data_IF_167557803552
#
_entry.id   IF_167557803552
#
_cell.length_a   1.000
_cell.length_b   1.000
_cell.length_c   1.000
_cell.angle_alpha   90.00
_cell.angle_beta   90.00
_cell.angle_gamma   90.00
#
_symmetry.space_group_name_H-M   'P 1'
#
loop_
_entity.id
_entity.type
_entity.pdbx_description
1 polymer ?
#
# COMPACT_ATOMS: atom_id res chain seq x y z
N UNK A 1 7.78 -8.85 -1.39
CA UNK A 1 6.77 -9.82 -1.50
C UNK A 1 6.38 -10.68 -0.05
N UNK A 2 4.84 -10.60 0.44
CA UNK A 2 4.02 -11.09 0.96
C UNK A 2 3.17 -12.00 0.52
N UNK A 3 3.27 -12.73 2.15
CA UNK A 3 1.84 -13.63 1.11
C UNK A 3 0.69 -13.34 3.03
N UNK A 4 -0.40 -12.77 2.53
CA UNK A 4 -1.81 -12.41 3.23
C UNK A 4 -2.73 -13.92 3.23
N UNK A 5 -3.30 -14.15 4.37
CA UNK A 5 -4.33 -15.12 4.87
C UNK A 5 -5.92 -14.37 4.76
N UNK A 6 -6.90 -15.08 4.07
CA UNK A 6 -7.89 -14.97 4.34
C UNK A 6 -8.99 -15.85 4.07
N UNK A 7 -9.10 -16.82 5.30
CA UNK A 7 -9.96 -17.41 5.83
C UNK A 7 -9.29 -18.85 5.27
N UNK A 8 -9.46 -19.65 4.23
CA UNK A 8 -8.86 -21.05 3.63
C UNK A 8 -7.94 -20.15 2.54
N UNK A 9 -7.99 -18.75 2.13
CA UNK A 9 -7.27 -18.52 0.78
C UNK A 9 -5.98 -17.57 0.87
N UNK A 10 -4.56 -17.91 0.21
CA UNK A 10 -3.44 -17.09 0.37
C UNK A 10 -3.10 -16.49 -0.92
N UNK A 11 -2.84 -15.44 0.19
CA UNK A 11 -3.35 -13.94 -1.29
C UNK A 11 -1.68 -13.66 -1.53
N UNK A 12 -0.99 -12.96 -2.30
CA UNK A 12 0.08 -12.72 -2.70
C UNK A 12 0.68 -11.11 -3.06
N UNK A 13 0.53 -10.40 -1.86
CA UNK A 13 1.46 -9.02 -2.39
C UNK A 13 2.24 -8.89 -2.64
N UNK A 14 2.61 -9.14 -3.89
CA UNK A 14 3.80 -8.23 -4.43
C UNK A 14 4.69 -6.87 -3.56
N UNK A 15 5.69 -6.37 -3.75
CA UNK A 15 5.97 -4.98 -3.73
C UNK A 15 4.96 -4.24 -4.42
N UNK A 16 5.06 -2.71 -4.02
CA UNK A 16 4.25 -1.64 -4.77
C UNK A 16 5.37 -1.46 -5.77
N UNK A 17 5.00 -1.12 -7.04
CA UNK A 17 5.95 -0.83 -8.02
C UNK A 17 6.38 0.90 -7.49
N UNK A 18 7.50 0.92 -8.23
CA UNK A 18 8.60 2.58 -7.40
C UNK A 18 8.38 3.56 -8.32
N UNK A 19 7.17 3.33 -9.89
CA UNK A 19 6.77 4.47 -10.78
C UNK A 19 6.30 5.65 -9.60
N UNK A 20 6.53 6.78 -10.64
CA UNK A 20 5.78 8.19 -10.02
C UNK A 20 4.04 7.95 -9.86
N UNK A 21 3.37 7.34 -10.43
CA UNK A 21 2.13 7.18 -10.32
C UNK A 21 1.95 5.53 -8.54
N UNK A 22 3.21 5.28 -8.08
CA UNK A 22 2.79 4.80 -6.78
C UNK A 22 3.77 5.74 -5.83
N UNK A 23 3.30 6.65 -5.33
CA UNK A 23 3.79 7.63 -4.48
C UNK A 23 4.13 6.72 -3.29
N UNK A 24 4.73 6.91 -2.20
CA UNK A 24 4.98 6.21 -1.32
C UNK A 24 4.12 5.99 -0.20
N UNK A 25 3.99 4.78 0.50
CA UNK A 25 2.72 5.07 1.81
C UNK A 25 2.85 6.05 2.85
N UNK A 26 2.33 6.70 3.48
CA UNK A 26 1.63 7.67 4.04
C UNK A 26 2.63 7.33 5.57
N UNK A 27 3.14 8.69 6.10
CA UNK A 27 3.33 8.48 7.78
C UNK A 27 4.30 7.02 8.04
N UNK A 28 5.33 6.54 6.82
CA UNK A 28 6.04 5.75 7.25
C UNK A 28 5.59 3.85 6.93
N UNK A 29 4.33 4.17 6.75
CA UNK A 29 3.76 2.83 6.66
C UNK A 29 4.18 1.88 5.75
N UNK A 30 4.27 0.34 6.18
CA UNK A 30 4.40 -0.25 5.07
C UNK A 30 3.44 -1.80 4.61
N UNK A 31 4.16 -2.60 3.44
CA UNK A 31 3.40 -3.32 3.21
C UNK A 31 3.25 -4.47 4.83
N UNK A 32 4.33 -4.44 5.08
CA UNK A 32 4.14 -5.56 6.27
C UNK A 32 3.27 -5.43 7.68
N UNK A 33 2.63 -3.87 7.32
CA UNK A 33 1.30 -3.73 8.28
C UNK A 33 -0.12 -3.86 7.70
N UNK A 34 0.31 -4.64 6.19
CA UNK A 34 -0.87 -4.75 5.32
C UNK A 34 -1.49 -6.37 6.24
N UNK A 35 -3.08 -6.25 6.17
CA UNK A 35 -4.14 -7.28 6.38
C UNK A 35 -4.94 -7.47 5.13
N UNK A 36 -5.43 -8.98 4.89
CA UNK A 36 -6.36 -9.51 4.07
C UNK A 36 -7.29 -8.87 4.70
N UNK A 37 -9.01 -8.45 3.91
CA UNK A 37 -10.20 -8.55 4.36
C UNK A 37 -11.25 -8.61 3.11
N UNK A 38 -12.36 -9.13 2.88
CA UNK A 38 -13.46 -8.91 2.03
C UNK A 38 -13.49 -7.42 1.71
N UNK A 39 -13.68 -6.66 0.80
CA UNK A 39 -14.17 -5.49 0.44
C UNK A 39 -15.59 -5.49 1.82
N UNK A 40 -16.27 -6.08 2.03
CA UNK A 40 -17.32 -5.43 2.51
C UNK A 40 -16.89 -5.92 4.22
N UNK A 41 -15.92 -6.04 4.92
CA UNK A 41 -15.38 -6.09 5.79
C UNK A 41 -14.15 -5.05 6.53
N UNK A 42 -13.97 -4.39 5.15
CA UNK A 42 -12.85 -3.22 5.19
C UNK A 42 -13.37 -2.17 6.14
N UNK A 43 -13.32 -1.44 6.98
CA UNK A 43 -13.60 -0.59 7.93
C UNK A 43 -13.39 0.81 7.60
N UNK A 44 -14.32 1.80 7.89
CA UNK A 44 -14.18 3.24 7.88
C UNK A 44 -12.43 3.63 8.17
N UNK A 45 -11.83 4.13 7.61
CA UNK A 45 -10.52 4.91 7.60
C UNK A 45 -9.14 3.42 7.58
N UNK A 46 -9.57 2.76 7.58
CA UNK A 46 -8.62 1.20 6.95
C UNK A 46 -8.02 2.18 5.57
N UNK A 47 -6.77 2.04 5.44
CA UNK A 47 -6.01 2.33 4.19
C UNK A 47 -6.13 1.57 3.36
N UNK A 48 -6.65 1.29 2.11
CA UNK A 48 -6.80 0.37 0.69
C UNK A 48 -5.25 0.70 -0.27
N UNK A 49 -4.94 -0.62 -0.09
CA UNK A 49 -3.49 -0.67 -0.46
C UNK A 49 -3.61 -1.09 -2.14
N UNK A 50 -4.22 -2.55 -2.13
CA UNK A 50 -4.86 -3.28 -3.54
C UNK A 50 -5.82 -4.06 -3.68
N UNK A 51 -6.06 -4.62 -4.56
CA UNK A 51 -6.91 -5.39 -4.80
C UNK A 51 -6.90 -6.80 -4.99
N UNK A 52 -7.26 -8.10 -4.92
CA UNK A 52 -6.96 -9.24 -5.67
C UNK A 52 -8.10 -9.76 -6.41
N UNK A 53 -7.72 -9.58 -8.17
CA UNK A 53 -8.52 -9.94 -8.88
C UNK A 53 -8.48 -11.37 -9.28
N UNK A 54 -10.19 -11.66 -9.59
CA UNK A 54 -10.40 -12.95 -9.60
C UNK A 54 -9.97 -13.78 -10.58
N UNK A 55 -9.01 -13.47 -11.18
CA UNK A 55 -8.17 -14.82 -12.42
C UNK A 55 -8.07 -16.07 -11.76
N UNK A 56 -8.89 -16.74 -12.21
CA UNK A 56 -8.28 -18.47 -11.69
C UNK A 56 -6.56 -18.79 -11.92
N UNK A 57 -6.28 -18.97 -10.25
CA UNK A 57 -4.50 -19.38 -10.24
C UNK A 57 -4.68 -18.90 -9.10
N UNK A 58 -3.00 -18.33 -9.04
CA UNK A 58 -1.97 -17.20 -7.84
C UNK A 58 -2.83 -15.88 -8.23
N UNK A 59 -3.95 -15.57 -7.41
CA UNK A 59 -4.07 -14.28 -7.15
C UNK A 59 -2.90 -13.13 -6.88
N UNK A 60 -2.24 -12.59 -8.07
CA UNK A 60 -1.64 -11.30 -7.42
C UNK A 60 -2.27 -10.18 -7.22
N UNK A 61 -2.12 -9.77 -6.67
CA UNK A 61 -2.29 -7.93 -6.14
C UNK A 61 -2.34 -7.16 -7.43
N UNK A 62 -3.36 -6.51 -7.67
CA UNK A 62 -3.27 -5.17 -8.23
C UNK A 62 -3.20 -4.25 -7.63
N UNK A 63 -1.94 -3.29 -7.63
CA UNK A 63 -2.07 -2.31 -6.31
C UNK A 63 -2.75 -0.87 -7.11
N UNK A 64 -3.29 -0.44 -5.74
CA UNK A 64 -3.79 1.06 -6.07
C UNK A 64 -2.71 1.82 -6.44
N UNK A 65 -2.29 2.35 -7.46
CA UNK A 65 -1.79 3.70 -7.51
C UNK A 65 -1.48 4.51 -6.40
N UNK A 66 -2.76 5.40 -5.81
CA UNK A 66 -2.91 6.06 -4.83
C UNK A 66 -3.50 5.38 -3.68
N UNK A 67 -3.11 4.82 -2.69
CA UNK A 67 -3.41 4.39 -1.31
C UNK A 67 -4.81 5.32 -1.09
N UNK A 68 -5.87 5.05 -0.60
CA UNK A 68 -6.99 5.21 -0.06
C UNK A 68 -7.33 5.44 0.97
N UNK A 69 -7.89 6.34 2.35
CA UNK A 69 -9.13 5.93 3.39
C UNK A 69 -10.06 5.33 2.65
N UNK A 70 -10.58 4.04 3.27
CA UNK A 70 -12.08 3.73 3.10
C UNK A 70 -13.21 4.46 3.69
N UNK A 71 -14.02 4.59 3.59
CA UNK A 71 -15.11 5.49 3.76
C UNK A 71 -16.37 4.51 3.08
N UNK A 72 -16.70 3.26 3.78
CA UNK A 72 -17.44 2.10 3.20
C UNK A 72 -18.83 2.54 3.49
N UNK A 73 -19.53 2.16 2.30
CA UNK A 73 -21.41 2.85 2.31
C UNK A 73 -21.94 1.22 1.10
N UNK A 74 -23.25 1.11 1.92
CA UNK A 74 -23.88 -0.08 0.96
C UNK A 74 -23.89 1.08 0.05
N UNK A 75 -24.20 0.33 -1.39
CA UNK A 75 -24.27 1.22 -2.41
C UNK A 75 -25.18 2.24 -2.87
N UNK A 76 -26.27 2.08 -2.16
CA UNK A 76 -28.01 2.33 -2.21
C UNK A 76 -27.14 3.82 -1.32
N UNK A 77 -26.69 3.90 -0.48
CA UNK A 77 -26.41 4.70 0.66
C UNK A 77 -24.56 5.67 0.10
N UNK A 78 -24.29 4.93 -1.47
CA UNK A 78 -23.27 5.62 -1.75
C UNK A 78 -23.85 7.40 -1.83
N UNK A 79 -22.30 8.52 -1.22
CA UNK A 79 -23.21 9.54 -1.71
C UNK A 79 -22.81 10.22 -2.94
N UNK A 80 -21.53 9.16 -3.74
CA UNK A 80 -21.48 9.42 -5.15
C UNK A 80 -22.78 9.26 -6.25
N UNK A 81 -22.88 10.31 -7.12
CA UNK A 81 -24.04 10.48 -7.84
C UNK A 81 -23.25 10.41 -9.43
N UNK A 82 -23.01 9.57 -10.09
CA UNK A 82 -22.51 9.86 -11.92
C UNK A 82 -21.13 9.60 -11.82
N UNK A 83 -20.58 8.92 -11.04
CA UNK A 83 -19.12 8.81 -11.27
C UNK A 83 -19.15 7.71 -12.03
N UNK A 84 -17.37 7.19 -12.75
CA UNK A 84 -17.92 6.27 -13.93
C UNK A 84 -18.15 4.77 -13.32
N UNK A 85 -17.96 4.34 -12.01
CA UNK A 85 -17.89 2.90 -11.28
C UNK A 85 -19.79 2.74 -11.26
N UNK A 86 -20.22 3.63 -10.71
CA UNK A 86 -21.45 3.85 -10.64
C UNK A 86 -22.26 3.81 -11.49
N UNK A 87 -21.62 4.70 -12.84
CA UNK A 87 -22.50 4.31 -14.51
C UNK A 87 -22.16 3.14 -14.47
N UNK A 88 -21.30 2.61 -14.18
CA UNK A 88 -20.95 0.89 -14.55
C UNK A 88 -21.72 -0.13 -14.10
N UNK A 89 -22.38 0.44 -12.71
CA UNK A 89 -23.24 -0.92 -11.69
C UNK A 89 -24.67 -0.56 -12.64
N UNK A 90 -24.90 0.49 -12.89
CA UNK A 90 -26.22 1.36 -13.85
C UNK A 90 -26.39 0.56 -14.71
N UNK A 91 -25.41 0.71 -15.71
CA UNK A 91 -25.09 -0.16 -16.79
C UNK A 91 -25.49 -1.43 -16.57
N UNK A 92 -24.28 -2.02 -15.41
CA UNK A 92 -24.94 -3.91 -15.85
C UNK A 92 -26.24 -4.22 -14.67
N UNK A 93 -26.62 -3.19 -14.29
CA UNK A 93 -27.76 -3.46 -13.65
C UNK A 93 -29.61 -2.93 -14.87
N UNK A 94 -29.53 -2.27 -15.55
CA UNK A 94 -29.92 -1.68 -16.82
C UNK A 94 -30.15 -2.87 -17.45
N UNK A 95 -29.20 -3.35 -17.73
CA UNK A 95 -28.97 -5.07 -18.62
C UNK A 95 -29.43 -5.92 -18.43
N UNK A 96 -30.37 -6.03 -17.01
CA UNK A 96 -31.31 -6.91 -16.49
C UNK A 96 -31.51 -6.23 -15.42
N UNK A 97 -32.94 -6.01 -15.26
CA UNK A 97 -33.85 -5.06 -14.45
C UNK A 97 -33.87 -6.30 -13.00
N UNK A 98 -34.07 -8.05 -13.07
CA UNK A 98 -34.43 -8.59 -11.96
C UNK A 98 -33.00 -8.59 -11.28
N UNK A 99 -31.91 -7.82 -11.33
CA UNK A 99 -30.68 -7.55 -10.64
C UNK A 99 -30.79 -6.55 -9.75
N UNK A 100 -31.66 -5.77 -10.08
CA UNK A 100 -32.18 -4.35 -9.10
C UNK A 100 -31.92 -5.03 -6.88
N UNK A 101 -32.64 -6.09 -7.14
CA UNK A 101 -32.44 -6.34 -5.91
C UNK A 101 -31.25 -7.01 -4.96
N UNK A 102 -30.43 -7.32 -6.03
CA UNK A 102 -28.84 -7.99 -5.78
C UNK A 102 -27.81 -7.15 -5.81
N UNK A 103 -28.14 -5.76 -6.57
CA UNK A 103 -26.89 -4.72 -6.08
C UNK A 103 -26.56 -4.53 -4.71
N UNK A 104 -27.29 -4.43 -4.02
CA UNK A 104 -26.61 -3.90 -2.58
C UNK A 104 -26.05 -5.51 -1.90
N UNK A 105 -26.51 -6.81 -1.96
CA UNK A 105 -25.68 -7.83 -2.13
C UNK A 105 -24.20 -7.99 -2.69
N UNK A 106 -24.41 -7.53 -4.07
CA UNK A 106 -23.23 -7.86 -4.96
C UNK A 106 -21.97 -6.78 -4.17
N UNK A 107 -22.20 -5.74 -4.13
CA UNK A 107 -21.33 -4.70 -4.20
C UNK A 107 -21.37 -3.89 -3.02
N UNK A 108 -20.41 -3.05 -2.48
CA UNK A 108 -20.19 -2.09 -1.81
C UNK A 108 -19.15 -1.01 -1.90
N UNK A 109 -19.36 0.50 -1.62
CA UNK A 109 -18.80 1.48 -2.00
C UNK A 109 -17.71 1.24 -1.14
N UNK A 110 -16.45 1.42 -1.17
CA UNK A 110 -15.40 1.63 -0.19
C UNK A 110 -14.89 3.01 0.08
N UNK A 111 -14.58 3.82 -1.45
CA UNK A 111 -14.85 5.24 -1.36
C UNK A 111 -15.63 6.18 -2.07
N UNK A 112 -16.57 7.10 -1.61
CA UNK A 112 -16.92 7.83 -2.61
C UNK A 112 -15.73 8.78 -3.29
N UNK A 113 -16.62 9.09 -4.37
CA UNK A 113 -15.52 10.57 -5.04
C UNK A 113 -16.57 11.79 -4.61
N UNK A 114 -16.50 12.33 -4.02
CA UNK A 114 -16.46 14.06 -3.61
C UNK A 114 -16.56 13.95 -4.87
N UNK A 115 -17.53 15.15 -4.98
CA UNK A 115 -17.88 15.67 -6.52
C UNK A 115 -17.42 16.86 -6.80
N UNK A 116 -16.08 17.47 -7.55
CA UNK A 116 -15.81 18.55 -7.89
C UNK A 116 -14.71 18.26 -9.16
N UNK A 117 -15.44 19.35 -10.07
CA UNK A 117 -14.66 19.84 -11.31
C UNK A 117 -13.54 20.72 -11.05
N UNK A 118 -12.31 19.70 -10.73
CA UNK A 118 -11.06 20.81 -10.51
C UNK A 118 -10.22 19.57 -10.52
N UNK A 119 -9.16 19.18 -11.44
CA UNK A 119 -7.61 18.84 -11.68
C UNK A 119 -6.64 19.38 -10.32
N UNK A 120 -6.47 18.02 -9.42
CA UNK A 120 -5.59 17.97 -8.19
C UNK A 120 -6.39 17.64 -6.51
N UNK A 121 -6.53 16.08 -6.58
CA UNK A 121 -6.59 15.68 -5.09
C UNK A 121 -8.19 14.46 -4.88
N UNK A 122 -8.80 14.44 -6.23
CA UNK A 122 -10.01 13.53 -5.74
C UNK A 122 -9.63 12.32 -5.42
N UNK A 123 -10.37 11.93 -4.23
CA UNK A 123 -10.36 10.55 -3.93
C UNK A 123 -11.36 9.47 -5.20
N UNK A 124 -10.68 8.71 -5.24
CA UNK A 124 -11.31 7.37 -6.01
C UNK A 124 -12.76 6.97 -5.90
N UNK A 125 -13.55 7.17 -6.52
CA UNK A 125 -14.91 6.23 -6.56
C UNK A 125 -15.13 4.98 -6.69
N UNK A 126 -14.25 4.34 -5.63
CA UNK A 126 -14.04 3.14 -5.34
C UNK A 126 -15.30 2.22 -5.33
N UNK A 127 -16.00 1.09 -6.01
CA UNK A 127 -17.17 0.42 -5.82
C UNK A 127 -16.58 -0.88 -6.22
N UNK A 128 -16.67 -1.83 -5.38
CA UNK A 128 -16.22 -3.45 -5.10
C UNK A 128 -17.06 -4.64 -5.18
N UNK A 129 -16.76 -5.62 -5.85
CA UNK A 129 -17.87 -6.55 -5.68
C UNK A 129 -17.79 -7.55 -4.28
N UNK A 130 -18.77 -6.93 -2.89
CA UNK A 130 -18.75 -7.33 -1.78
C UNK A 130 -17.58 -8.27 -1.30
N UNK A 131 -18.03 -9.26 -2.14
CA UNK A 131 -16.85 -10.43 -1.92
C UNK A 131 -14.82 -10.63 -2.27
N UNK A 132 -14.86 -9.37 -3.25
CA UNK A 132 -13.25 -9.24 -3.36
C UNK A 132 -12.55 -9.01 -1.94
N UNK A 133 -11.74 -9.76 -2.08
CA UNK A 133 -10.06 -9.63 -1.30
C UNK A 133 -9.45 -8.63 -1.42
N UNK A 134 -8.98 -7.78 -0.92
CA UNK A 134 -8.63 -6.66 -0.39
C UNK A 134 -7.13 -6.63 0.34
N UNK A 135 -6.56 -6.55 0.15
CA UNK A 135 -5.21 -5.69 0.76
C UNK A 135 -5.58 -4.46 1.82
N UNK A 136 -5.53 -4.12 3.20
CA UNK A 136 -5.54 -2.97 4.00
C UNK A 136 -4.69 -2.82 4.84
N UNK A 137 -4.36 -1.50 5.25
CA UNK A 137 -4.01 -1.24 6.46
C UNK A 137 -4.95 -1.02 7.16
N UNK A 138 -4.83 -1.50 8.40
CA UNK A 138 -5.93 -1.56 9.96
C UNK A 138 -5.68 0.34 9.77
N UNK A 139 -7.49 0.79 10.19
CA UNK A 139 -7.64 2.28 10.53
C UNK A 139 -6.47 2.85 12.10
N UNK A 140 -6.42 1.14 13.25
CA UNK A 140 -6.06 1.74 13.99
C UNK A 140 -4.36 1.73 14.69
N UNK A 141 -3.62 1.12 12.82
CA UNK A 141 -2.50 0.92 12.48
C UNK A 141 -2.29 2.42 11.71
N UNK A 142 -3.34 2.88 11.05
CA UNK A 142 -2.97 4.08 10.12
C UNK A 142 -2.56 5.44 10.92
N UNK A 143 -3.51 5.25 12.19
CA UNK A 143 -3.63 6.74 13.24
C UNK A 143 -2.69 6.49 14.32
N UNK A 144 -2.19 5.53 14.40
CA UNK A 144 -0.65 5.20 15.24
C UNK A 144 0.27 5.59 14.58
N UNK A 145 0.55 5.44 13.08
CA UNK A 145 1.39 5.90 12.38
C UNK A 145 1.31 7.47 12.06
N UNK A 146 0.46 8.12 11.97
CA UNK A 146 0.27 9.50 12.10
C UNK A 146 0.28 10.06 13.15
N UNK A 147 -0.06 9.58 14.40
CA UNK A 147 0.08 10.34 15.51
C UNK A 147 1.60 10.12 15.77
N UNK A 148 2.27 9.42 15.66
CA UNK A 148 3.81 8.70 15.71
C UNK A 148 4.62 10.14 14.90
N UNK A 149 4.25 10.42 14.03
CA UNK A 149 4.62 11.51 12.76
C UNK A 149 3.88 12.92 13.01
N UNK A 150 3.09 13.14 13.78
CA UNK A 150 2.76 14.28 14.23
C UNK A 150 3.50 14.66 15.42
N UNK A 151 3.54 13.57 16.39
CA UNK A 151 4.43 14.21 17.48
C UNK A 151 6.11 13.82 17.04
N UNK A 152 6.53 13.68 16.53
CA UNK A 152 8.36 13.78 15.80
C UNK A 152 8.09 15.01 15.56
N UNK A 153 7.57 15.95 15.46
CA UNK A 153 7.70 17.70 15.29
C UNK A 153 9.12 17.63 14.62
N UNK A 154 9.16 17.37 13.33
CA UNK A 154 10.52 17.61 12.50
C UNK A 154 9.60 17.27 11.16
N UNK A 155 9.67 18.44 10.27
CA UNK A 155 9.42 18.01 8.74
C UNK A 155 9.79 16.75 8.42
N UNK A 156 8.79 15.85 8.50
CA UNK A 156 8.82 14.36 7.21
C UNK A 156 9.77 15.10 6.12
N UNK A 157 11.04 14.54 5.66
CA UNK A 157 11.73 14.87 4.67
C UNK A 157 11.81 13.74 4.12
N UNK A 158 11.48 13.43 2.65
CA UNK A 158 11.61 12.26 1.47
C UNK A 158 13.32 12.19 1.64
N UNK A 159 13.94 10.72 1.98
CA UNK A 159 15.50 10.96 1.67
C UNK A 159 15.33 9.84 0.67
N UNK A 160 16.53 10.12 -0.54
CA UNK A 160 16.92 8.91 -1.42
C UNK A 160 18.07 8.28 -0.48
N UNK A 161 17.62 6.89 -0.48
CA UNK A 161 18.40 6.07 0.03
C UNK A 161 19.54 5.48 -0.71
N UNK A 162 20.24 5.42 -0.88
CA UNK A 162 21.29 4.67 -1.65
C UNK A 162 22.06 3.80 -1.16
N UNK A 163 22.14 2.63 -1.25
CA UNK A 163 23.04 1.24 -0.83
C UNK A 163 23.90 0.64 -1.77
N UNK A 164 25.32 0.68 -1.81
CA UNK A 164 26.29 0.11 -2.55
C UNK A 164 26.87 -1.28 -2.06
N UNK A 165 26.66 -2.30 -2.24
CA UNK A 165 27.95 -3.56 -2.35
C UNK A 165 28.30 -4.08 -3.17
N UNK A 166 29.64 -4.77 -2.73
CA UNK A 166 30.23 -5.47 -3.77
C UNK A 166 30.28 -6.88 -4.16
N UNK A 167 29.74 -7.04 -5.01
CA UNK A 167 29.66 -8.84 -5.16
C UNK A 167 30.66 -9.59 -6.07
N UNK A 168 31.41 -10.60 -5.61
CA UNK A 168 32.04 -11.67 -6.53
C UNK A 168 30.98 -12.17 -7.50
N UNK A 169 31.01 -12.38 -8.66
CA UNK A 169 30.20 -13.24 -9.33
C UNK A 169 30.66 -13.01 -10.77
N UNK A 170 30.21 -14.74 -11.06
CA UNK A 170 30.26 -14.98 -12.66
C UNK A 170 29.11 -13.98 -13.43
N UNK A 171 28.43 -13.45 -13.50
CA UNK A 171 27.49 -12.53 -13.93
C UNK A 171 26.77 -11.54 -13.18
N UNK A 172 25.77 -10.32 -14.08
CA UNK A 172 25.54 -9.09 -13.23
C UNK A 172 24.05 -9.72 -12.49
N UNK A 173 23.26 -10.69 -13.12
CA UNK A 173 22.08 -11.58 -12.46
C UNK A 173 22.39 -12.65 -11.38
N UNK A 174 23.74 -12.90 -11.25
CA UNK A 174 23.89 -13.74 -10.00
C UNK A 174 24.35 -12.52 -8.60
N UNK A 175 25.41 -11.59 -9.30
CA UNK A 175 25.85 -10.47 -8.73
C UNK A 175 24.23 -10.00 -8.13
N UNK A 176 22.81 -9.79 -8.85
CA UNK A 176 21.62 -9.10 -8.22
C UNK A 176 20.74 -10.00 -7.58
N UNK A 177 21.43 -11.30 -7.64
CA UNK A 177 20.68 -12.58 -7.14
C UNK A 177 21.28 -12.14 -5.34
N UNK A 178 22.99 -12.45 -5.55
CA UNK A 178 23.30 -12.15 -4.43
C UNK A 178 23.02 -11.06 -3.52
N UNK A 179 22.70 -9.24 -3.88
CA UNK A 179 22.22 -8.57 -3.36
C UNK A 179 20.99 -8.77 -3.00
N UNK A 180 19.91 -9.51 -3.85
CA UNK A 180 18.57 -9.90 -3.36
C UNK A 180 18.61 -10.35 -1.61
N UNK A 181 19.15 -11.55 -1.88
CA UNK A 181 19.59 -12.30 -0.81
C UNK A 181 20.16 -11.79 0.50
N UNK A 182 21.11 -10.96 0.07
CA UNK A 182 22.27 -10.11 1.22
C UNK A 182 20.60 -8.55 1.91
N UNK A 183 19.85 -7.84 1.13
CA UNK A 183 19.01 -7.66 1.40
C UNK A 183 18.00 -8.40 2.17
N UNK A 184 17.13 -8.95 1.69
CA UNK A 184 16.59 -10.23 2.44
C UNK A 184 16.90 -10.61 3.77
N UNK A 185 18.23 -11.30 3.76
CA UNK A 185 18.73 -11.46 5.38
C UNK A 185 19.24 -10.14 6.13
N UNK A 186 19.22 -8.82 5.79
CA UNK A 186 19.19 -7.99 6.60
C UNK A 186 17.75 -7.69 7.77
N UNK A 187 16.78 -7.94 6.47
CA UNK A 187 15.00 -7.89 7.32
C UNK A 187 15.30 -8.86 8.41
N UNK A 188 16.14 -10.15 8.46
CA UNK A 188 15.97 -11.17 9.73
C UNK A 188 17.26 -11.22 10.28
N UNK A 189 18.27 -10.97 10.43
CA UNK A 189 19.74 -11.22 10.80
C UNK A 189 21.17 -10.25 10.26
N UNK A 190 20.86 -8.78 10.57
CA UNK A 190 21.58 -7.92 11.68
C UNK A 190 23.37 -7.44 10.88
N UNK A 191 23.45 -7.58 9.73
CA UNK A 191 24.66 -6.21 9.70
C UNK A 191 23.99 -5.14 8.98
N UNK A 192 24.32 -4.24 9.08
CA UNK A 192 23.54 -3.04 8.59
C UNK A 192 24.55 -2.52 7.65
N UNK A 193 23.99 -2.32 6.42
CA UNK A 193 24.92 -1.69 5.21
C UNK A 193 25.04 -0.06 5.98
N UNK A 194 25.86 0.76 5.20
CA UNK A 194 26.28 1.67 4.98
C UNK A 194 25.55 2.56 4.19
N UNK A 195 24.89 3.38 4.85
CA UNK A 195 23.68 4.03 4.00
C UNK A 195 24.13 5.58 3.80
N UNK A 196 23.90 5.49 2.14
CA UNK A 196 24.08 6.85 1.64
C UNK A 196 22.97 7.55 1.29
N UNK A 197 22.93 8.54 2.67
CA UNK A 197 21.52 9.52 2.51
C UNK A 197 21.65 11.01 1.87
N UNK A 198 20.94 11.67 0.59
CA UNK A 198 20.99 12.72 -0.12
C UNK A 198 19.67 13.14 0.19
N UNK A 199 19.76 14.75 0.58
CA UNK A 199 18.90 15.78 1.09
C UNK A 199 18.49 16.30 0.01
N UNK A 200 17.53 17.36 0.09
CA UNK A 200 16.71 18.22 -1.25
C UNK A 200 17.76 19.29 -1.68
N UNK A 201 19.19 19.13 -1.08
CA UNK A 201 19.92 20.60 -1.23
C UNK A 201 21.33 19.49 -1.80
N UNK A 202 21.15 18.70 -2.15
CA UNK A 202 22.60 17.86 -2.56
C UNK A 202 23.57 17.62 -1.56
N UNK A 203 23.20 17.38 -0.20
CA UNK A 203 23.91 16.97 0.99
C UNK A 203 23.93 15.75 0.58
N UNK A 204 25.24 14.99 1.37
CA UNK A 204 25.66 13.61 1.60
C UNK A 204 25.73 13.15 2.68
N UNK A 205 24.82 12.30 3.24
CA UNK A 205 25.35 11.68 4.66
C UNK A 205 25.83 10.69 4.23
N UNK A 206 26.99 9.91 5.20
CA UNK A 206 26.33 8.27 5.42
C UNK A 206 26.58 7.95 7.33
N UNK A 207 25.67 6.77 7.18
CA UNK A 207 25.22 6.67 8.38
C UNK A 207 25.34 5.08 8.61
N UNK A 208 26.32 4.83 9.04
CA UNK A 208 26.56 3.65 10.00
C UNK A 208 25.47 3.00 11.06
N UNK A 209 24.59 2.22 10.71
CA UNK A 209 23.77 1.91 11.66
C UNK A 209 23.79 1.13 12.90
N UNK A 210 25.23 0.84 13.01
CA UNK A 210 25.81 0.40 14.51
C UNK A 210 26.96 1.05 14.73
N UNK A 211 27.25 2.47 14.38
CA UNK A 211 28.41 3.35 15.48
C UNK A 211 27.43 4.25 16.74
N UNK A 212 26.06 3.62 16.81
CA UNK A 212 25.49 4.51 17.78
C UNK A 212 25.60 3.83 19.10
N UNK A 213 26.03 2.40 19.23
CA UNK A 213 26.41 1.64 20.46
C UNK A 213 27.66 1.54 21.16
N UNK A 214 28.41 2.33 20.52
CA UNK A 214 30.08 2.67 20.77
C UNK A 214 29.98 4.11 21.50
N UNK A 215 29.15 4.28 23.05
CA UNK A 215 29.16 5.03 23.78
C UNK A 215 30.46 4.58 24.89
N UNK A 216 31.56 5.75 25.20
CA UNK A 216 32.67 6.30 25.74
C UNK A 216 33.84 5.27 26.18
N UNK A 217 34.77 5.23 25.92
CA UNK A 217 36.04 4.32 26.53
C UNK A 217 37.19 5.62 26.08
N UNK A 218 37.03 6.45 27.14
CA UNK A 218 37.79 7.45 27.34
C UNK A 218 39.21 7.17 27.50
N UNK A 219 40.64 7.60 26.75
CA UNK A 219 42.08 7.52 27.33
C UNK A 219 42.44 6.52 26.35
#
# INVERSE_FOLDING_TARGET
MRTLTLGSESLHLTDRPTASDYPPLPHGLTLDQAVAAHAHEVKAGDLVLADFSDASGTRRAGHVPTPYPADPHALRDCPCQGCEECDDVDAWTLGDHSRVADVGWRFVCLSPSEHGEGDEGDEPCAIELRNRPMAVIPVDVVTAAEKAAEEAALPVRTYGVMWSADFEASSPQEAAQLAYEQLKSYAADGWPPELEIGDENGHTYVIDLKATQQKEGSR
#
